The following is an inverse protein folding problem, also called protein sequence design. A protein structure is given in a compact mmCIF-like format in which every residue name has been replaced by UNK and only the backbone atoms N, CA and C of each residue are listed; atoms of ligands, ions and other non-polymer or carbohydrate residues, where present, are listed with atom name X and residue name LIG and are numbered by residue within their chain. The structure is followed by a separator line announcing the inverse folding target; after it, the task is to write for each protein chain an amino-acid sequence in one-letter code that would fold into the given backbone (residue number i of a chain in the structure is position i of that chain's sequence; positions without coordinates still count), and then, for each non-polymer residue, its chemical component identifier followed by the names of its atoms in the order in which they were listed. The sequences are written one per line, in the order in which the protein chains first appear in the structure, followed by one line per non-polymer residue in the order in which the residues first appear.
data_IF_454089416016
#
_entry.id   IF_454089416016
#
_cell.length_a   1.000
_cell.length_b   1.000
_cell.length_c   1.000
_cell.angle_alpha   90.00
_cell.angle_beta   90.00
_cell.angle_gamma   90.00
#
_symmetry.space_group_name_H-M   'P 1'
#
loop_
_entity.id
_entity.type
_entity.pdbx_description
1 polymer ?
#
# COMPACT_ATOMS: atom_id res chain seq x y z
N UNK A 1 -3.01 25.96 -0.39
CA UNK A 1 -4.10 25.05 -0.09
C UNK A 1 -3.66 23.76 -1.16
N UNK A 2 -3.60 22.36 -0.15
CA UNK A 2 -3.01 21.81 -0.87
C UNK A 2 -4.08 20.96 -1.81
N UNK A 3 -4.10 21.51 -2.97
CA UNK A 3 -5.07 20.64 -4.09
C UNK A 3 -4.97 19.20 -3.94
N UNK A 4 -4.20 18.73 -4.15
CA UNK A 4 -4.16 17.16 -4.39
C UNK A 4 -4.84 16.74 -3.13
N UNK A 5 -5.16 17.10 -1.54
CA UNK A 5 -6.15 16.69 -1.02
C UNK A 5 -7.47 17.24 -1.08
N UNK A 6 -8.14 18.27 -1.42
CA UNK A 6 -9.21 18.79 -2.04
C UNK A 6 -9.60 17.90 -2.74
N UNK A 7 -8.99 17.53 -4.03
CA UNK A 7 -9.08 16.74 -5.62
C UNK A 7 -9.34 15.44 -4.72
N UNK A 8 -8.50 14.90 -4.29
CA UNK A 8 -8.67 13.19 -3.78
C UNK A 8 -10.20 13.07 -2.90
N UNK A 9 -10.37 14.36 -2.03
CA UNK A 9 -11.76 13.82 -1.02
C UNK A 9 -13.11 13.95 -1.98
N UNK A 10 -12.97 15.32 -3.05
CA UNK A 10 -14.02 15.03 -4.02
C UNK A 10 -14.27 14.12 -4.63
N UNK A 11 -12.98 13.22 -5.45
CA UNK A 11 -13.44 12.03 -5.97
C UNK A 11 -13.48 10.94 -5.20
N UNK A 12 -13.20 10.86 -4.20
CA UNK A 12 -13.54 9.56 -3.07
C UNK A 12 -15.41 10.20 -2.90
N UNK A 13 -15.96 10.97 -2.65
CA UNK A 13 -17.40 11.49 -2.17
C UNK A 13 -18.25 11.03 -3.62
N UNK A 14 -17.54 11.07 -5.14
CA UNK A 14 -17.99 11.35 -6.45
C UNK A 14 -18.09 9.46 -7.08
N UNK A 15 -16.92 8.94 -6.45
CA UNK A 15 -17.05 7.51 -6.81
C UNK A 15 -16.20 6.69 -5.50
N UNK A 16 -17.10 6.43 -4.27
CA UNK A 16 -16.91 5.77 -3.17
C UNK A 16 -16.50 4.11 -3.35
N UNK A 17 -16.56 3.70 -4.67
CA UNK A 17 -16.54 2.14 -5.47
C UNK A 17 -15.05 2.28 -5.34
N UNK A 18 -14.06 3.36 -5.56
CA UNK A 18 -12.66 3.32 -5.65
C UNK A 18 -11.87 3.07 -4.35
N UNK A 19 -12.74 2.89 -3.14
CA UNK A 19 -12.18 2.62 -1.95
C UNK A 19 -12.65 1.83 -1.24
N UNK A 20 -13.26 0.50 -1.82
CA UNK A 20 -13.63 -0.79 -1.88
C UNK A 20 -12.65 -1.73 -2.18
N UNK A 21 -11.43 -2.49 -1.16
CA UNK A 21 -11.01 -2.70 -1.55
C UNK A 21 -11.20 -4.38 -2.06
N UNK A 22 -10.18 -5.78 -2.79
CA UNK A 22 -10.94 -6.87 -3.63
C UNK A 22 -10.78 -7.97 -2.62
N UNK A 23 -10.16 -7.42 -1.68
CA UNK A 23 -9.67 -7.95 0.09
C UNK A 23 -9.73 -7.55 1.40
N UNK A 24 -10.11 -7.92 2.01
CA UNK A 24 -10.25 -7.02 3.52
C UNK A 24 -9.27 -7.74 4.47
N UNK A 25 -8.63 -7.98 4.98
CA UNK A 25 -7.51 -9.04 6.41
C UNK A 25 -7.42 -8.47 7.22
N UNK A 26 -7.72 -8.43 8.69
CA UNK A 26 -7.22 -7.87 9.72
C UNK A 26 -5.90 -7.34 9.92
N UNK A 27 -4.95 -8.05 9.52
CA UNK A 27 -3.32 -8.22 10.48
C UNK A 27 -2.81 -9.07 8.76
N UNK A 28 -1.24 -8.28 8.19
CA UNK A 28 -0.51 -8.33 6.99
C UNK A 28 -0.24 -10.45 7.23
N UNK A 29 -0.43 -10.95 8.74
CA UNK A 29 -0.54 -12.35 8.95
C UNK A 29 -1.31 -13.20 8.15
N UNK A 30 -2.86 -12.48 7.90
CA UNK A 30 -3.70 -12.91 7.39
C UNK A 30 -3.46 -13.11 5.43
N UNK A 31 -2.34 -12.11 5.24
CA UNK A 31 -2.07 -11.69 3.84
C UNK A 31 -1.90 -13.32 2.98
N UNK A 32 -2.98 -13.84 2.22
CA UNK A 32 -2.75 -15.40 1.50
C UNK A 32 -1.28 -14.66 0.35
N UNK A 33 -0.24 -15.87 -0.01
CA UNK A 33 0.58 -15.87 -0.56
C UNK A 33 0.66 -17.38 -1.46
N UNK A 34 0.64 -16.81 -3.11
CA UNK A 34 0.24 -16.23 -3.79
C UNK A 34 -1.17 -15.53 -3.42
N UNK A 35 -0.86 -14.19 -3.28
CA UNK A 35 -2.34 -13.84 -3.38
C UNK A 35 -3.41 -13.62 -4.68
N UNK A 36 -3.18 -13.86 -5.53
CA UNK A 36 -4.01 -14.35 -6.79
C UNK A 36 -3.55 -14.90 -7.90
N UNK A 37 -4.05 -15.81 -8.80
CA UNK A 37 -2.84 -16.37 -9.80
C UNK A 37 -2.74 -15.29 -11.31
N UNK A 38 -3.08 -14.13 -11.15
CA UNK A 38 -2.66 -12.96 -12.07
C UNK A 38 -1.96 -12.06 -11.69
N UNK A 39 -1.43 -12.23 -10.21
CA UNK A 39 -0.65 -11.03 -9.79
C UNK A 39 0.56 -11.36 -9.57
N UNK A 40 1.27 -10.89 -10.58
CA UNK A 40 2.79 -10.56 -11.23
C UNK A 40 3.54 -9.95 -10.05
N UNK A 41 3.19 -8.93 -9.33
CA UNK A 41 3.76 -8.06 -8.34
C UNK A 41 2.81 -7.18 -7.30
N UNK A 42 3.98 -7.43 -6.07
CA UNK A 42 3.39 -6.53 -4.77
C UNK A 42 3.83 -5.72 -4.78
N UNK A 43 3.30 -4.65 -4.08
CA UNK A 43 3.58 -3.31 -3.38
C UNK A 43 2.98 -3.43 -2.54
N UNK A 44 4.17 -2.97 -1.23
CA UNK A 44 3.55 -3.03 0.03
C UNK A 44 3.67 -1.27 0.76
N UNK A 45 2.60 -1.14 1.54
CA UNK A 45 2.36 -0.14 2.73
C UNK A 45 3.78 -0.41 3.85
N UNK A 46 3.95 1.02 4.70
CA UNK A 46 4.97 0.78 5.18
C UNK A 46 4.11 0.35 6.52
N UNK A 47 4.03 1.72 6.77
CA UNK A 47 3.42 2.17 8.88
C UNK A 47 2.02 1.67 8.80
N UNK A 48 1.99 0.99 9.93
CA UNK A 48 0.81 0.24 10.37
C UNK A 48 0.32 -0.53 9.24
N UNK A 49 1.02 -1.22 8.52
CA UNK A 49 0.69 -2.43 7.36
C UNK A 49 2.03 -3.76 7.68
N UNK A 50 3.07 -3.33 7.29
CA UNK A 50 4.34 -4.16 7.47
C UNK A 50 5.10 -4.00 8.94
N UNK A 51 5.19 -2.87 9.06
CA UNK A 51 5.81 -2.12 10.35
C UNK A 51 4.87 -1.20 11.34
N UNK A 52 5.18 -1.25 12.42
CA UNK A 52 4.68 -0.58 13.30
C UNK A 52 4.77 0.89 12.85
N UNK A 53 3.89 1.77 13.14
CA UNK A 53 3.67 3.07 12.72
C UNK A 53 4.78 3.51 13.40
N UNK A 54 6.15 4.57 12.38
CA UNK A 54 6.96 5.23 12.53
C UNK A 54 8.49 4.35 12.54
N UNK A 55 8.42 2.78 12.28
CA UNK A 55 9.14 1.92 12.36
C UNK A 55 10.05 2.02 11.05
N UNK A 56 10.86 1.20 11.25
CA UNK A 56 11.25 0.65 10.28
C UNK A 56 11.97 -0.38 9.96
N UNK A 57 11.78 -1.35 10.14
CA UNK A 57 11.27 -2.85 10.49
C UNK A 57 9.70 -3.47 10.48
N UNK A 58 10.75 -4.61 9.78
CA UNK A 58 8.68 -5.62 9.57
C UNK A 58 8.58 -6.25 11.45
N UNK A 59 7.45 -5.62 11.50
CA UNK A 59 6.59 -6.26 12.72
C UNK A 59 7.47 -7.45 13.27
N UNK A 60 8.08 -8.11 14.05
CA UNK A 60 8.35 -9.05 14.52
C UNK A 60 7.54 -10.15 14.62
N UNK A 61 5.79 -10.16 14.95
CA UNK A 61 5.05 -11.06 14.53
C UNK A 61 4.89 -11.20 13.18
N UNK A 62 4.97 -10.22 12.19
CA UNK A 62 5.25 -10.36 10.62
C UNK A 62 6.16 -11.23 10.30
N UNK A 63 7.48 -11.21 10.44
CA UNK A 63 8.34 -11.54 10.63
C UNK A 63 8.62 -12.95 9.36
N UNK A 64 7.58 -13.80 9.91
CA UNK A 64 7.65 -15.71 8.73
C UNK A 64 6.86 -15.31 7.58
N UNK A 65 5.92 -14.13 7.90
CA UNK A 65 4.92 -13.90 6.48
C UNK A 65 5.80 -13.10 5.67
N UNK A 66 6.16 -12.22 6.06
CA UNK A 66 7.22 -11.40 4.92
C UNK A 66 8.50 -12.43 4.57
N UNK A 67 9.32 -13.03 5.32
CA UNK A 67 10.09 -14.21 4.23
C UNK A 67 8.83 -14.84 3.44
N UNK A 68 7.95 -15.46 3.53
CA UNK A 68 7.30 -16.32 2.44
C UNK A 68 6.89 -15.10 1.82
N UNK A 69 6.97 -14.06 2.09
CA UNK A 69 6.10 -12.95 0.84
C UNK A 69 7.52 -12.63 -0.48
N UNK A 70 8.41 -12.76 -0.22
CA UNK A 70 9.88 -12.35 -0.68
C UNK A 70 10.21 -13.54 -0.98
N UNK A 71 9.97 -14.66 -0.46
CA UNK A 71 10.27 -16.10 -0.95
C UNK A 71 9.22 -16.50 -2.29
N UNK A 72 8.18 -16.08 -2.60
CA UNK A 72 7.03 -16.47 -3.37
C UNK A 72 7.13 -15.14 -4.83
N UNK A 73 7.38 -13.65 -4.39
CA UNK A 73 7.64 -12.84 -5.04
C UNK A 73 9.16 -12.65 -5.69
N UNK A 74 9.64 -12.92 -4.49
CA UNK A 74 11.55 -12.88 -4.97
C UNK A 74 11.63 -11.25 -5.29
N UNK A 75 12.45 -11.06 -6.40
CA UNK A 75 12.21 -9.20 -6.91
C UNK A 75 11.13 -8.69 -7.27
N UNK A 76 9.99 -8.64 -7.30
CA UNK A 76 8.62 -8.96 -7.57
C UNK A 76 7.77 -8.15 -6.46
N UNK A 77 8.92 -7.33 -5.14
CA UNK A 77 7.93 -6.72 -4.02
C UNK A 77 8.96 -5.78 -4.06
N UNK A 78 7.70 -4.25 -3.54
CA UNK A 78 8.07 -2.68 -3.81
C UNK A 78 7.77 -2.42 -2.59
N UNK A 79 8.48 -1.54 -2.15
CA UNK A 79 7.94 -0.64 -0.22
C UNK A 79 7.20 0.74 -1.11
N UNK A 80 6.03 0.65 -0.92
CA UNK A 80 5.71 2.64 -0.85
C UNK A 80 5.38 3.01 -0.05
N UNK A 81 5.60 4.34 0.35
CA UNK A 81 5.39 4.68 1.80
C UNK A 81 5.11 6.13 1.57
N UNK A 82 4.53 7.04 2.40
CA UNK A 82 3.97 8.30 2.16
C UNK A 82 5.48 9.26 2.99
N UNK A 83 6.12 8.32 3.62
CA UNK A 83 7.50 9.30 4.43
C UNK A 83 8.65 8.71 4.19
N UNK A 84 8.58 6.96 4.07
CA UNK A 84 10.32 6.53 3.21
C UNK A 84 10.17 6.61 1.79
N UNK A 85 11.07 7.32 1.14
CA UNK A 85 10.88 7.35 -0.55
C UNK A 85 10.28 8.77 -1.45
N UNK A 86 9.60 9.10 -0.22
CA UNK A 86 8.24 10.42 -0.77
C UNK A 86 9.83 11.70 -0.96
N UNK A 87 8.96 12.43 -1.69
CA UNK A 87 9.36 13.83 -1.15
C UNK A 87 10.08 14.81 -0.15
N UNK A 88 8.93 14.01 0.72
CA UNK A 88 9.96 14.50 2.06
C UNK A 88 11.27 13.62 2.95
N UNK A 89 11.36 12.43 2.05
CA UNK A 89 12.33 12.01 2.70
C UNK A 89 13.57 12.60 1.61
N UNK A 90 14.62 13.54 2.55
CA UNK A 90 15.61 14.52 2.41
C UNK A 90 16.64 13.44 2.04
N UNK A 91 17.42 13.34 1.00
CA UNK A 91 18.44 12.86 0.57
C UNK A 91 18.14 10.51 0.61
N UNK A 92 16.59 10.64 0.80
CA UNK A 92 16.26 9.36 0.53
C UNK A 92 16.92 8.25 1.88
N UNK A 93 17.39 8.84 3.06
CA UNK A 93 18.19 8.21 4.25
C UNK A 93 16.95 7.14 4.72
N UNK A 94 15.32 7.48 4.93
CA UNK A 94 14.81 6.90 5.61
C UNK A 94 14.51 5.16 4.46
N UNK A 95 14.20 5.61 3.22
CA UNK A 95 14.19 4.66 2.01
C UNK A 95 15.79 3.89 2.39
N UNK A 96 16.58 4.00 2.13
CA UNK A 96 18.22 3.29 2.22
C UNK A 96 18.08 2.50 3.53
N UNK A 97 17.59 3.43 4.73
CA UNK A 97 17.67 2.24 5.92
C UNK A 97 16.46 0.72 5.81
N UNK A 98 15.37 1.67 5.18
CA UNK A 98 13.79 0.59 4.92
C UNK A 98 14.82 -0.55 4.46
N UNK A 99 15.22 -0.72 3.28
CA UNK A 99 15.69 -1.06 2.30
C UNK A 99 16.87 -1.96 2.94
N UNK A 100 17.97 -1.72 3.50
CA UNK A 100 18.99 -2.68 4.49
C UNK A 100 18.42 -3.45 5.25
N UNK A 101 17.03 -2.76 6.01
CA UNK A 101 16.17 -3.77 7.38
C UNK A 101 15.13 -4.62 6.60
N UNK A 102 15.07 -4.61 6.01
CA UNK A 102 13.95 -5.47 4.79
C UNK A 102 14.26 -6.48 3.88
N UNK A 103 15.79 -5.78 3.32
CA UNK A 103 15.74 -6.27 1.55
C UNK A 103 14.67 -6.38 0.74
N UNK A 104 13.87 -5.05 0.70
CA UNK A 104 13.24 -4.94 -0.44
C UNK A 104 13.16 -3.46 -0.91
N UNK A 105 13.26 -2.98 -2.10
CA UNK A 105 13.34 -2.02 -2.70
C UNK A 105 11.78 -0.84 -1.99
N UNK A 106 13.02 0.21 -1.96
CA UNK A 106 11.73 1.30 -1.41
C UNK A 106 11.46 2.13 -2.78
N UNK A 107 10.03 2.49 -3.57
CA UNK A 107 9.83 3.44 -4.74
C UNK A 107 10.58 4.67 -4.24
N UNK A 108 11.72 5.08 -5.02
CA UNK A 108 11.42 7.01 -4.81
C UNK A 108 10.53 7.68 -5.63
N UNK A 109 9.62 8.37 -5.07
CA UNK A 109 8.55 9.20 -6.24
C UNK A 109 8.36 10.37 -5.57
N UNK A 110 7.50 11.42 -6.22
CA UNK A 110 7.41 12.63 -6.66
C UNK A 110 6.53 12.88 -5.34
N UNK A 111 5.25 12.52 -5.86
CA UNK A 111 3.75 12.47 -5.57
C UNK A 111 3.37 11.15 -4.19
N UNK A 112 3.11 11.71 -3.56
CA UNK A 112 2.60 10.85 -2.28
C UNK A 112 1.54 10.45 -2.62
N UNK A 113 1.21 8.66 -2.20
CA UNK A 113 0.05 8.49 -2.22
C UNK A 113 -1.45 8.98 -1.59
N UNK A 114 -2.57 8.86 -2.99
CA UNK A 114 -2.77 8.04 -4.68
C UNK A 114 -1.91 8.53 -5.54
N UNK A 115 -0.87 9.41 -5.06
CA UNK A 115 -0.54 10.28 -6.33
C UNK A 115 0.65 9.38 -7.37
N UNK A 116 1.49 8.86 -6.58
CA UNK A 116 2.91 8.21 -7.40
C UNK A 116 2.30 6.78 -7.99
N UNK A 117 1.24 6.61 -8.47
CA UNK A 117 0.37 5.66 -8.97
C UNK A 117 1.06 5.25 -10.09
N UNK A 118 1.49 6.39 -11.23
CA UNK A 118 2.02 6.52 -12.69
C UNK A 118 3.42 5.87 -12.22
N UNK A 119 3.79 6.45 -11.54
CA UNK A 119 5.49 5.80 -11.07
C UNK A 119 5.65 4.42 -10.50
N UNK A 120 4.40 3.64 -9.86
CA UNK A 120 4.68 2.40 -9.65
C UNK A 120 4.42 1.34 -10.40
N UNK A 121 3.06 2.12 -12.04
CA UNK A 121 3.44 1.52 -13.28
C UNK A 121 4.56 1.27 -14.16
N UNK A 122 4.96 2.19 -14.20
CA UNK A 122 6.04 2.60 -14.89
C UNK A 122 7.75 1.84 -14.01
N UNK A 123 8.17 1.70 -12.81
CA UNK A 123 8.73 0.84 -11.87
C UNK A 123 8.81 -0.56 -12.96
N UNK A 124 7.63 -1.15 -12.46
CA UNK A 124 7.27 -2.35 -12.63
C UNK A 124 7.50 -2.78 -14.54
N UNK A 125 6.77 -2.04 -15.48
CA UNK A 125 6.83 -1.78 -16.48
C UNK A 125 8.38 -1.80 -17.18
N UNK A 126 9.18 -0.84 -16.61
CA UNK A 126 10.08 -0.96 -17.24
C UNK A 126 11.48 -2.20 -17.00
N UNK A 127 10.80 -2.67 -15.76
CA UNK A 127 11.49 -3.95 -15.95
C UNK A 127 10.56 -5.36 -16.12
N UNK A 128 9.87 -5.00 -16.90
CA UNK A 128 9.21 -6.26 -17.55
C UNK A 128 8.53 -7.38 -16.94
N UNK A 129 8.12 -7.03 -15.29
CA UNK A 129 7.63 -7.70 -14.58
C UNK A 129 6.25 -7.49 -15.11
N UNK A 130 5.72 -6.27 -15.68
CA UNK A 130 4.06 -6.69 -15.56
C UNK A 130 3.88 -6.21 -17.04
N UNK A 131 2.64 -6.40 -17.88
CA UNK A 131 2.21 -6.16 -18.98
C UNK A 131 1.22 -4.84 -18.83
N UNK A 132 -0.15 -5.33 -17.63
CA UNK A 132 -0.49 -4.53 -17.34
C UNK A 132 -1.39 -4.58 -15.78
N UNK A 133 -1.76 -2.88 -15.70
CA UNK A 133 -2.00 -3.02 -13.86
C UNK A 133 -2.23 -3.94 -12.73
N UNK A 134 -3.60 -4.52 -13.65
CA UNK A 134 -4.39 -5.76 -12.87
C UNK A 134 -3.48 -7.45 -12.53
N UNK A 135 -2.05 -6.96 -13.31
CA UNK A 135 -1.06 -7.75 -12.13
C UNK A 135 -0.18 -7.14 -10.95
N UNK A 136 -0.73 -6.04 -10.69
CA UNK A 136 -0.52 -5.55 -9.42
C UNK A 136 -1.00 -5.69 -8.11
N UNK A 137 -0.44 -6.21 -7.54
CA UNK A 137 -1.43 -5.96 -5.68
C UNK A 137 -0.96 -5.01 -4.91
N UNK A 138 -1.89 -4.71 -4.23
CA UNK A 138 -1.11 -2.82 -3.50
C UNK A 138 -1.91 -3.44 -2.13
N UNK A 139 -0.86 -3.31 -0.79
CA UNK A 139 -1.27 -4.08 0.35
C UNK A 139 -0.90 -2.84 1.30
N UNK A 140 -1.84 -2.37 1.58
CA UNK A 140 -2.03 -1.48 2.53
C UNK A 140 -2.92 -1.57 3.99
N UNK A 141 -2.97 -0.09 4.66
CA UNK A 141 -4.15 0.09 5.93
C UNK A 141 -5.07 1.18 5.79
N UNK A 142 -4.69 1.94 4.64
CA UNK A 142 -5.99 3.06 4.74
C UNK A 142 -6.85 2.55 3.13
N UNK A 143 -7.82 3.23 3.53
CA UNK A 143 -8.59 3.07 2.65
C UNK A 143 -8.47 4.26 1.20
N UNK A 144 -8.26 5.66 1.90
CA UNK A 144 -7.99 7.01 0.78
C UNK A 144 -6.66 7.00 0.86
N UNK A 145 -5.71 6.35 0.73
CA UNK A 145 -4.54 5.99 0.07
C UNK A 145 -4.23 5.04 -0.54
N UNK A 146 -3.92 3.82 0.05
CA UNK A 146 -3.32 2.92 -0.51
C UNK A 146 -4.54 1.88 -1.63
N UNK A 147 -5.68 1.78 -1.08
CA UNK A 147 -6.77 1.09 -1.42
C UNK A 147 -7.76 2.05 -2.79
N UNK A 148 -7.90 3.02 -2.35
CA UNK A 148 -7.65 4.77 -3.73
C UNK A 148 -6.99 4.28 -4.47
N UNK A 149 -5.34 4.18 -4.49
CA UNK A 149 -4.67 4.44 -5.49
C UNK A 149 -4.54 2.75 -6.04
N UNK A 150 -4.95 1.99 -5.49
CA UNK A 150 -5.01 0.15 -6.08
C UNK A 150 -6.10 0.61 -7.48
N UNK A 151 -6.94 0.73 -6.75
CA UNK A 151 -8.31 0.81 -8.06
C UNK A 151 -8.37 2.00 -8.80
N UNK A 152 -7.44 3.13 -8.37
CA UNK A 152 -6.93 4.09 -9.64
C UNK A 152 -6.10 3.69 -10.62
N UNK A 153 -5.84 2.50 -10.34
CA UNK A 153 -4.46 2.08 -11.51
C UNK A 153 -5.23 0.86 -11.80
N UNK A 154 -6.60 0.52 -11.80
CA UNK A 154 -7.01 -0.79 -11.98
C UNK A 154 -6.46 -2.39 -11.15
N UNK A 155 -5.80 -2.32 -10.11
CA UNK A 155 -4.80 -2.99 -9.65
C UNK A 155 -5.46 -3.90 -8.47
N UNK A 156 -5.25 -4.51 -7.68
CA UNK A 156 -5.60 -5.48 -7.03
C UNK A 156 -5.42 -4.99 -5.37
N UNK A 157 -6.44 -4.10 -5.28
CA UNK A 157 -6.44 -3.83 -3.29
C UNK A 157 -6.51 -4.89 -2.17
N UNK A 158 -5.49 -5.04 -1.17
CA UNK A 158 -5.30 -5.53 -0.38
C UNK A 158 -5.46 -4.90 0.98
N UNK A 159 -6.45 -4.55 2.00
CA UNK A 159 -6.84 -4.05 3.14
C UNK A 159 -6.42 -4.65 4.47
N UNK A 160 -5.47 -3.70 4.90
CA UNK A 160 -5.11 -4.58 6.27
C UNK A 160 -6.26 -3.56 7.29
N UNK A 161 -7.11 -4.38 7.52
CA UNK A 161 -8.19 -3.12 8.26
C UNK A 161 -7.91 -2.59 9.92
N UNK A 162 -6.95 -3.76 10.83
CA UNK A 162 -6.20 -3.26 12.01
C UNK A 162 -4.87 -3.48 12.14
N UNK A 163 -4.47 -3.21 10.97
CA UNK A 163 -2.69 -3.12 10.76
C UNK A 163 -2.02 -3.71 12.05
N UNK A 164 -0.94 -3.81 12.63
CA UNK A 164 -0.34 -3.55 14.11
C UNK A 164 -0.76 -3.38 14.41
N UNK A 165 -1.05 -2.30 15.02
CA UNK A 165 -1.70 -1.65 16.20
C UNK A 165 -3.12 -1.43 15.25
N UNK A 166 -4.14 -1.16 16.24
CA UNK A 166 -5.58 -0.66 16.08
C UNK A 166 -5.65 0.94 15.45
N UNK A 167 -5.37 1.56 14.72
CA UNK A 167 -5.35 2.72 14.46
C UNK A 167 -6.72 3.83 15.58
N UNK A 168 -6.49 4.63 16.45
CA UNK A 168 -7.08 5.32 16.97
C UNK A 168 -7.47 6.84 16.47
N UNK A 169 -6.87 6.69 15.31
CA UNK A 169 -6.60 8.23 14.37
C UNK A 169 -8.56 8.31 13.60
N UNK A 170 -8.66 9.88 14.32
CA UNK A 170 -10.01 10.25 13.55
C UNK A 170 -10.00 10.08 12.16
N UNK A 171 -8.88 10.14 11.30
CA UNK A 171 -8.92 9.87 10.23
C UNK A 171 -9.36 8.24 9.93
N UNK A 172 -8.81 7.43 10.32
CA UNK A 172 -9.01 5.90 10.08
C UNK A 172 -10.25 5.52 10.78
N UNK A 173 -10.91 6.14 11.73
CA UNK A 173 -12.35 5.93 12.23
C UNK A 173 -13.27 6.71 10.88
N UNK A 174 -13.02 7.81 10.50
CA UNK A 174 -13.99 7.89 9.26
C UNK A 174 -14.06 7.14 8.00
N UNK A 175 -12.90 6.29 7.77
CA UNK A 175 -12.18 5.58 6.56
C UNK A 175 -13.18 4.15 6.89
N UNK A 176 -12.89 3.78 8.33
CA UNK A 176 -13.84 2.50 8.63
C UNK A 176 -15.51 2.54 8.68
N UNK A 177 -15.56 3.79 9.10
CA UNK A 177 -16.83 4.20 9.28
C UNK A 177 -17.97 4.13 7.94
N UNK A 178 -16.79 4.94 6.85
CA UNK A 178 -17.46 5.59 5.21
C UNK A 178 -17.14 3.86 4.81
N UNK A 179 -16.39 2.60 4.42
CA UNK A 179 -16.85 1.74 4.47
C UNK A 179 -17.73 0.76 4.90
N UNK A 180 -18.29 0.52 6.29
CA UNK A 180 -19.17 0.28 6.57
C UNK A 180 -20.80 0.52 6.12
N UNK A 181 -20.72 2.13 5.79
CA UNK A 181 -21.81 2.44 5.09
C UNK A 181 -21.81 2.17 3.64
N UNK A 182 -21.14 1.97 2.77
CA UNK A 182 -21.02 1.59 1.66
C UNK A 182 -21.18 -0.07 1.39
N UNK A 183 -20.66 -0.55 2.62
CA UNK A 183 -20.88 -2.20 2.31
C UNK A 183 -22.00 -2.79 2.59
N UNK A 184 -22.64 -1.97 3.42
CA UNK A 184 -23.95 -2.66 4.21
C UNK A 184 -25.11 -2.61 3.61
N UNK A 185 -25.11 -2.20 1.76
CA UNK A 185 -26.19 -1.77 0.83
C UNK A 185 -26.28 -3.08 -0.06
#
# INVERSE_FOLDING_TARGET
MNFNATFNALRVIYNHSLCIPRLRIATFNQLPIPIKPHIKVVVVDKDNCMALQDDDKVWHEYTAKWEELKRVYQDRVLIVSNSAGSSDDKGYLQAKTLEKNTGVPVLRHKLKKPGCRDEIIEYFKERGLIEKPDEIAVIGDRLFTDILMANMMGSYGVWIEDGVKISNSAFSKLEKNLYTRWTKN
#
